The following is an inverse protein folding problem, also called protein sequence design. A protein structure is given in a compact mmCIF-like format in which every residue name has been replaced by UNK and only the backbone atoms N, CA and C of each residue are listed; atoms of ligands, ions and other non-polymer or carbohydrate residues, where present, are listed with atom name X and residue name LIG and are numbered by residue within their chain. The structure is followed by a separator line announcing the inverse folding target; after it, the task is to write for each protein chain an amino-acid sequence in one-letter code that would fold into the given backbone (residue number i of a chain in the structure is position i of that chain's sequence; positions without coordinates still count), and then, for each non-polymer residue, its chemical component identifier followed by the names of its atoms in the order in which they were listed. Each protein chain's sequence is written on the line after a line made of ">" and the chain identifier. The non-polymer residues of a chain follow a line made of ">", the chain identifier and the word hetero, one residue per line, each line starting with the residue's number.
data_IF_555242661067
#
_entry.id   IF_555242661067
#
_cell.length_a   1.000
_cell.length_b   1.000
_cell.length_c   1.000
_cell.angle_alpha   90.00
_cell.angle_beta   90.00
_cell.angle_gamma   90.00
#
_symmetry.space_group_name_H-M   'P 1'
#
loop_
_entity.id
_entity.type
_entity.pdbx_description
1 polymer ?
#
# COMPACT_ATOMS: atom_id res chain seq x y z
N UNK A 1 -10.93 -9.78 -28.79
CA UNK A 1 -11.29 -8.81 -27.88
C UNK A 1 -10.19 -8.59 -26.80
N UNK A 2 -8.98 -7.55 -26.79
CA UNK A 2 -8.65 -7.09 -25.85
C UNK A 2 -8.67 -6.04 -24.94
N UNK A 3 -8.98 -6.58 -23.94
CA UNK A 3 -9.98 -5.32 -22.54
C UNK A 3 -8.51 -4.99 -21.71
N UNK A 4 -7.40 -5.21 -21.70
CA UNK A 4 -6.06 -4.67 -21.11
C UNK A 4 -6.01 -3.06 -21.33
N UNK A 5 -6.29 -2.83 -22.68
CA UNK A 5 -6.72 -1.03 -22.72
C UNK A 5 -8.24 -0.22 -22.03
N UNK A 6 -9.09 -1.06 -21.68
CA UNK A 6 -10.25 -0.60 -20.73
C UNK A 6 -9.92 -0.34 -19.34
N UNK A 7 -9.18 -0.69 -18.89
CA UNK A 7 -8.86 -0.55 -17.49
C UNK A 7 -7.87 0.53 -17.31
N UNK A 8 -8.72 2.15 -17.48
CA UNK A 8 -7.37 3.02 -17.40
C UNK A 8 -7.47 3.17 -15.66
N UNK A 9 -7.87 2.39 -14.80
CA UNK A 9 -7.98 2.98 -13.64
C UNK A 9 -6.38 2.30 -13.44
N UNK A 10 -5.82 1.70 -14.07
CA UNK A 10 -4.14 1.12 -13.97
C UNK A 10 -3.45 1.76 -13.83
N UNK A 11 -4.04 2.95 -15.27
CA UNK A 11 -2.18 3.79 -15.29
C UNK A 11 -2.03 4.49 -14.24
N UNK A 12 -3.53 4.67 -13.06
CA UNK A 12 -3.15 5.42 -11.89
C UNK A 12 -1.88 5.02 -11.14
N UNK A 13 -1.54 3.50 -11.03
CA UNK A 13 -0.61 3.04 -10.33
C UNK A 13 0.83 3.54 -10.81
N UNK A 14 0.71 4.14 -12.08
CA UNK A 14 2.25 4.76 -12.45
C UNK A 14 2.59 5.83 -11.35
N UNK A 15 1.97 6.08 -10.27
CA UNK A 15 2.40 6.74 -9.14
C UNK A 15 3.35 6.25 -8.07
N UNK A 16 2.99 5.29 -8.59
CA UNK A 16 3.72 4.45 -7.44
C UNK A 16 4.97 4.20 -7.84
N UNK A 17 5.30 3.64 -9.27
CA UNK A 17 6.17 2.88 -9.79
C UNK A 17 7.38 3.88 -9.61
N UNK A 18 8.72 2.89 -8.90
CA UNK A 18 10.24 3.13 -8.29
C UNK A 18 10.55 3.05 -7.59
N UNK A 19 10.92 3.34 -6.79
CA UNK A 19 11.62 3.10 -5.45
C UNK A 19 11.34 4.05 -4.49
N UNK A 20 11.28 4.00 -3.36
CA UNK A 20 10.99 4.84 -1.93
C UNK A 20 11.58 4.36 -0.76
N UNK A 21 11.92 5.64 -0.33
CA UNK A 21 12.26 4.93 1.34
C UNK A 21 10.85 4.87 2.13
N UNK A 22 11.24 3.88 3.21
CA UNK A 22 9.61 4.25 3.82
C UNK A 22 9.84 4.81 5.68
N UNK A 23 9.79 5.58 5.93
CA UNK A 23 9.70 5.58 7.58
C UNK A 23 7.98 5.21 8.28
N UNK A 24 8.47 4.52 9.65
CA UNK A 24 6.84 3.88 9.87
C UNK A 24 7.29 3.78 11.69
N UNK A 25 6.18 4.24 11.91
CA UNK A 25 6.21 4.26 13.83
C UNK A 25 5.34 4.33 14.09
N UNK A 26 4.68 4.00 15.77
CA UNK A 26 3.52 4.04 16.51
C UNK A 26 2.85 5.33 15.56
N UNK A 27 1.79 5.26 15.67
CA UNK A 27 1.11 6.39 15.50
C UNK A 27 0.84 7.46 16.80
N UNK A 28 1.21 8.90 16.52
CA UNK A 28 1.97 10.15 17.04
C UNK A 28 3.66 9.60 17.72
N UNK A 29 4.33 8.50 17.53
CA UNK A 29 5.31 8.57 18.15
C UNK A 29 6.47 8.13 16.95
N UNK A 30 7.76 8.02 17.64
CA UNK A 30 9.06 7.98 17.22
C UNK A 30 8.86 7.28 16.02
N UNK A 31 9.30 6.92 14.78
CA UNK A 31 9.39 5.94 13.74
C UNK A 31 10.57 5.18 14.19
N UNK A 32 10.32 3.90 13.66
CA UNK A 32 11.30 3.09 14.19
C UNK A 32 12.45 2.86 13.39
N UNK A 33 13.57 2.35 14.10
CA UNK A 33 14.70 2.50 13.69
C UNK A 33 15.29 1.50 12.17
N UNK A 34 16.04 2.18 11.78
CA UNK A 34 16.46 1.78 10.46
C UNK A 34 15.51 1.50 9.18
N UNK A 35 16.18 2.39 7.64
CA UNK A 35 15.57 3.03 6.57
C UNK A 35 14.68 1.35 5.85
N UNK A 36 13.51 1.47 5.63
CA UNK A 36 12.53 0.39 4.83
C UNK A 36 13.21 0.98 3.15
N UNK A 37 13.55 0.08 2.29
CA UNK A 37 13.19 0.29 1.29
C UNK A 37 11.88 -0.25 0.58
N UNK A 38 11.29 0.70 -0.45
CA UNK A 38 9.87 -0.19 -0.98
C UNK A 38 10.13 0.50 -2.60
N UNK A 39 10.08 -1.02 -3.05
CA UNK A 39 10.17 -0.57 -4.78
C UNK A 39 8.62 -1.36 -5.55
N UNK A 40 8.24 -0.42 -6.34
CA UNK A 40 7.04 -0.66 -7.18
C UNK A 40 7.33 -0.78 -8.83
N UNK A 41 7.15 -2.20 -9.42
CA UNK A 41 7.81 -2.04 -10.60
C UNK A 41 6.50 -3.35 -11.52
N UNK A 42 6.24 -2.62 -12.26
CA UNK A 42 5.05 -3.46 -13.53
C UNK A 42 5.47 -5.21 -13.86
N UNK A 43 4.84 -5.77 -13.36
CA UNK A 43 4.78 -7.18 -14.22
C UNK A 43 4.89 -7.10 -15.79
N UNK A 44 5.25 -7.93 -16.39
CA UNK A 44 5.20 -7.72 -17.43
C UNK A 44 3.60 -7.71 -18.55
N UNK A 45 3.55 -6.87 -19.26
CA UNK A 45 2.21 -7.01 -19.50
C UNK A 45 1.47 -5.85 -19.18
N UNK A 46 1.97 -5.02 -17.91
CA UNK A 46 1.01 -4.06 -17.09
C UNK A 46 0.11 -4.52 -16.38
N UNK A 47 -0.53 -5.80 -16.08
CA UNK A 47 -1.72 -6.17 -15.72
C UNK A 47 -1.65 -6.12 -13.67
N UNK A 48 -0.66 -6.03 -13.46
CA UNK A 48 -0.12 -6.54 -12.27
C UNK A 48 1.27 -5.36 -11.77
N UNK A 49 1.05 -4.75 -10.34
CA UNK A 49 2.24 -4.06 -10.24
C UNK A 49 2.47 -4.73 -8.74
N UNK A 50 3.88 -5.15 -8.95
CA UNK A 50 4.53 -5.51 -7.76
C UNK A 50 5.17 -4.66 -6.82
N UNK A 51 4.61 -4.80 -5.23
CA UNK A 51 5.54 -4.23 -4.70
C UNK A 51 6.47 -5.11 -3.39
N UNK A 52 7.69 -4.68 -3.45
CA UNK A 52 8.21 -5.41 -2.50
C UNK A 52 9.01 -4.09 -1.16
N UNK A 53 9.11 -4.97 0.00
CA UNK A 53 9.84 -4.14 0.92
C UNK A 53 10.61 -5.08 1.71
N UNK A 54 11.88 -4.38 2.26
CA UNK A 54 12.33 -4.75 3.42
C UNK A 54 12.65 -3.92 4.27
N UNK A 55 12.35 -4.48 5.30
CA UNK A 55 12.18 -3.66 6.84
C UNK A 55 13.02 -4.04 7.84
N UNK A 56 14.66 -3.88 7.99
CA UNK A 56 15.34 -3.77 8.18
C UNK A 56 14.98 -4.60 10.00
N UNK A 57 14.28 -3.84 10.37
CA UNK A 57 13.84 -4.09 11.91
C UNK A 57 12.45 -4.79 12.35
N UNK A 58 12.05 -5.29 11.01
CA UNK A 58 10.82 -6.14 11.00
C UNK A 58 10.87 -7.41 10.17
N UNK A 59 10.55 -7.31 8.98
CA UNK A 59 10.33 -8.30 7.78
C UNK A 59 10.36 -7.77 6.32
N UNK A 60 10.79 -8.28 5.51
CA UNK A 60 10.27 -7.63 4.42
C UNK A 60 9.22 -8.62 3.68
N UNK A 61 8.82 -8.24 2.80
CA UNK A 61 7.38 -8.45 1.93
C UNK A 61 6.75 -8.34 0.40
N UNK A 62 5.95 -8.39 -0.38
CA UNK A 62 5.90 -8.46 -1.28
C UNK A 62 4.51 -8.26 -1.46
N UNK A 63 3.81 -7.69 -2.23
CA UNK A 63 2.48 -7.60 -2.41
C UNK A 63 2.08 -7.34 -3.84
N UNK A 64 1.05 -7.79 -4.86
CA UNK A 64 0.95 -7.75 -5.99
C UNK A 64 -0.59 -7.03 -6.13
N UNK A 65 -0.61 -6.42 -6.57
CA UNK A 65 -1.49 -5.29 -6.96
C UNK A 65 -2.25 -5.28 -8.60
N UNK A 66 -3.53 -5.40 -8.96
CA UNK A 66 -4.50 -5.63 -9.94
C UNK A 66 -5.21 -5.35 -10.09
N UNK A 67 -6.40 -4.82 -10.78
CA UNK A 67 -7.25 -5.19 -10.92
C UNK A 67 -8.58 -5.55 -10.29
N UNK A 68 -9.24 -5.17 -9.49
CA UNK A 68 -10.44 -5.09 -8.51
C UNK A 68 -11.86 -6.00 -9.26
N UNK A 69 -13.21 -6.10 -8.50
CA UNK A 69 -14.33 -6.53 -9.36
C UNK A 69 -14.58 -5.13 -9.67
N UNK A 70 -14.34 -4.28 -9.17
CA UNK A 70 -15.06 -2.96 -9.39
C UNK A 70 -14.35 -2.07 -10.01
N UNK A 71 -14.98 -0.92 -11.17
CA UNK A 71 -14.09 0.25 -11.93
C UNK A 71 -12.92 1.00 -11.19
N UNK A 72 -12.28 1.41 -11.04
CA UNK A 72 -11.80 2.67 -10.23
C UNK A 72 -10.98 1.71 -8.70
N UNK A 73 -11.44 0.40 -8.25
CA UNK A 73 -10.98 -0.47 -7.70
C UNK A 73 -9.65 -1.52 -8.02
N UNK A 74 -8.94 -1.33 -6.67
CA UNK A 74 -7.96 -2.75 -7.00
C UNK A 74 -7.73 -3.40 -6.11
N UNK A 75 -6.97 -4.37 -6.20
CA UNK A 75 -6.67 -5.79 -5.07
C UNK A 75 -5.41 -5.77 -4.71
N UNK A 76 -5.07 -5.62 -3.26
CA UNK A 76 -3.60 -5.96 -3.09
C UNK A 76 -3.55 -7.20 -2.31
N UNK A 77 -3.17 -8.39 -3.33
CA UNK A 77 -2.35 -9.15 -2.01
C UNK A 77 -0.98 -9.43 -1.78
N UNK A 78 -0.95 -9.13 -0.07
CA UNK A 78 -0.12 -9.41 0.34
C UNK A 78 0.69 -10.47 1.07
N UNK A 79 2.24 -10.62 0.87
CA UNK A 79 2.60 -11.78 1.96
C UNK A 79 3.69 -11.39 2.13
N UNK A 80 4.02 -11.84 3.99
CA UNK A 80 5.27 -11.47 4.46
C UNK A 80 6.11 -12.42 4.98
N UNK A 81 7.38 -12.23 5.26
CA UNK A 81 8.46 -13.40 5.75
C UNK A 81 7.64 -13.72 7.07
N UNK A 82 6.90 -13.64 7.62
CA UNK A 82 6.02 -14.55 8.77
C UNK A 82 5.14 -15.20 8.30
N UNK A 83 5.03 -15.61 6.84
CA UNK A 83 4.02 -16.08 6.52
C UNK A 83 2.19 -15.53 6.14
N UNK A 84 2.36 -14.41 7.03
CA UNK A 84 1.08 -13.40 6.70
C UNK A 84 0.71 -13.66 5.45
N UNK A 85 -0.65 -13.80 5.09
CA UNK A 85 -1.29 -13.94 3.50
C UNK A 85 -2.47 -13.07 3.66
N UNK A 86 -2.78 -11.66 2.88
CA UNK A 86 -3.74 -10.56 3.69
C UNK A 86 -4.49 -9.80 2.25
N UNK A 87 -5.46 -10.12 2.09
CA UNK A 87 -6.29 -9.43 0.48
C UNK A 87 -6.70 -7.91 1.29
N UNK A 88 -5.95 -6.80 0.57
CA UNK A 88 -6.76 -5.38 1.07
C UNK A 88 -7.41 -4.92 -0.61
N UNK A 89 -8.64 -4.17 -0.10
CA UNK A 89 -8.99 -3.37 -1.31
C UNK A 89 -8.09 -2.29 -1.29
N UNK A 90 -8.05 -1.53 -3.00
CA UNK A 90 -7.50 -0.44 -2.76
C UNK A 90 -8.20 0.38 -3.88
N UNK A 91 -8.26 1.83 -3.62
CA UNK A 91 -8.01 2.99 -4.64
C UNK A 91 -7.26 3.83 -4.50
N UNK A 92 -6.53 4.37 -5.47
CA UNK A 92 -5.58 5.80 -5.89
C UNK A 92 -6.11 6.41 -6.96
N UNK A 93 -6.78 7.47 -6.38
CA UNK A 93 -7.59 8.26 -7.00
C UNK A 93 -7.21 9.53 -6.31
N UNK A 94 -7.11 11.04 -7.06
CA UNK A 94 -6.64 12.44 -6.90
C UNK A 94 -5.98 12.83 -5.65
N UNK A 95 -4.64 12.19 -5.89
CA UNK A 95 -3.95 12.13 -5.20
C UNK A 95 -4.06 11.48 -3.99
N UNK A 96 -4.70 11.01 -3.65
CA UNK A 96 -5.27 9.57 -2.47
C UNK A 96 -5.32 8.25 -2.29
N UNK A 97 -4.46 7.66 -1.76
CA UNK A 97 -4.30 6.29 -1.78
C UNK A 97 -4.62 5.91 -0.61
N UNK A 98 -5.76 4.66 -0.82
CA UNK A 98 -6.68 3.95 0.13
C UNK A 98 -6.45 2.49 -0.03
N UNK A 99 -6.15 1.80 1.27
CA UNK A 99 -6.30 0.15 1.26
C UNK A 99 -7.55 -0.03 2.75
N UNK A 100 -7.94 -1.20 2.13
CA UNK A 100 -8.81 -1.48 3.66
C UNK A 100 -9.27 -3.15 3.40
N UNK A 101 -9.47 -3.81 4.74
CA UNK A 101 -9.93 -5.11 4.58
C UNK A 101 -10.66 -4.95 6.17
N UNK A 102 -12.00 -5.72 5.94
CA UNK A 102 -12.79 -6.10 6.68
C UNK A 102 -12.93 -6.85 7.64
N UNK A 103 -12.24 -8.14 7.40
CA UNK A 103 -11.92 -9.59 7.61
C UNK A 103 -11.73 -9.01 8.97
N UNK A 104 -12.74 -9.53 9.97
CA UNK A 104 -11.89 -9.43 11.61
C UNK A 104 -10.99 -10.56 12.13
N UNK A 105 -9.95 -11.01 11.66
CA UNK A 105 -9.08 -11.68 11.80
C UNK A 105 -7.92 -11.45 11.38
N UNK A 106 -6.78 -10.94 11.68
CA UNK A 106 -6.95 -10.49 13.12
C UNK A 106 -7.93 -9.43 13.31
N UNK A 107 -7.89 -8.35 13.01
CA UNK A 107 -9.24 -7.37 12.79
C UNK A 107 -9.04 -6.47 11.47
N UNK A 108 -9.88 -5.88 11.25
CA UNK A 108 -10.37 -5.02 10.28
C UNK A 108 -9.20 -3.87 10.53
N UNK A 109 -8.77 -3.43 9.07
CA UNK A 109 -7.57 -2.74 8.76
C UNK A 109 -8.12 -1.48 7.66
N UNK A 110 -7.74 -0.48 7.71
CA UNK A 110 -7.43 0.93 6.85
C UNK A 110 -6.51 1.57 6.65
N UNK A 111 -6.20 2.08 5.51
CA UNK A 111 -5.25 2.50 5.66
C UNK A 111 -5.33 3.79 4.17
N UNK A 112 -4.89 5.12 5.03
CA UNK A 112 -5.42 6.30 4.22
C UNK A 112 -3.76 7.47 4.20
N UNK A 113 -3.28 7.48 2.35
CA UNK A 113 -2.28 8.52 2.73
C UNK A 113 -2.75 9.30 1.33
N UNK A 114 -1.53 10.20 1.65
CA UNK A 114 -1.93 11.59 0.81
C UNK A 114 -0.73 11.47 -0.12
N UNK A 115 -0.35 11.70 -1.27
CA UNK A 115 0.63 12.25 -2.15
C UNK A 115 0.59 14.37 -2.03
N UNK A 116 2.04 14.16 -1.54
CA UNK A 116 2.10 15.92 -2.06
C UNK A 116 1.72 16.54 -3.64
N UNK A 117 2.18 17.56 -3.47
CA UNK A 117 1.96 18.75 -5.20
C UNK A 117 2.72 17.83 -5.89
N UNK A 118 3.89 17.26 -5.73
CA UNK A 118 5.06 16.98 -6.76
C UNK A 118 5.40 15.63 -6.72
N UNK A 119 4.20 14.99 -6.03
CA UNK A 119 4.17 13.69 -5.90
C UNK A 119 5.58 12.52 -5.96
N UNK A 120 6.48 12.85 -4.49
CA UNK A 120 7.86 12.41 -4.18
C UNK A 120 7.35 12.13 -3.30
N UNK A 121 6.24 12.43 -1.86
CA UNK A 121 6.12 12.17 -0.77
C UNK A 121 4.79 11.84 -0.74
N UNK A 122 4.36 10.38 -0.04
CA UNK A 122 3.53 10.00 0.63
C UNK A 122 3.33 10.07 2.03
N UNK A 123 2.24 10.43 2.68
CA UNK A 123 2.30 10.53 3.99
C UNK A 123 0.90 10.55 4.34
N UNK A 124 0.72 9.16 5.48
CA UNK A 124 -0.04 8.76 5.95
C UNK A 124 -0.07 7.68 6.89
N UNK A 125 -1.32 6.79 7.42
CA UNK A 125 -1.28 5.61 8.28
C UNK A 125 -2.08 4.70 8.11
N UNK A 126 -2.08 3.96 8.57
CA UNK A 126 -3.10 2.74 9.24
C UNK A 126 -3.63 2.65 10.28
N UNK A 127 -5.31 2.65 10.39
CA UNK A 127 -5.78 2.27 11.11
C UNK A 127 -6.24 1.03 11.60
N UNK A 128 -6.75 0.30 12.46
CA UNK A 128 -7.11 -0.96 12.89
C UNK A 128 -8.35 -0.49 14.55
N UNK A 129 -9.06 -1.75 14.18
CA UNK A 129 -10.08 -1.90 14.61
C UNK A 129 -10.12 -3.17 15.58
N UNK A 130 -9.38 -3.22 16.50
CA UNK A 130 -8.94 -4.27 17.51
C UNK A 130 -10.13 -5.25 17.90
N UNK A 131 -10.78 -4.34 18.51
CA UNK A 131 -12.46 -5.07 19.11
C UNK A 131 -13.44 -5.47 17.85
N UNK A 132 -13.37 -5.21 16.81
CA UNK A 132 -14.11 -5.32 15.62
C UNK A 132 -14.94 -4.06 15.28
N UNK A 133 -15.15 -3.12 15.64
CA UNK A 133 -15.93 -1.61 15.97
C UNK A 133 -15.24 -0.53 16.02
N UNK A 134 -14.21 -0.22 17.25
CA UNK A 134 -14.12 1.18 17.56
C UNK A 134 -12.26 1.07 16.34
N UNK A 135 -12.21 2.34 15.40
CA UNK A 135 -11.15 2.20 15.36
C UNK A 135 -10.09 3.55 15.90
N UNK A 136 -8.96 3.12 15.71
CA UNK A 136 -7.92 3.62 16.66
C UNK A 136 -6.61 3.30 15.24
N UNK A 137 -5.90 4.89 15.54
CA UNK A 137 -4.87 5.43 14.43
C UNK A 137 -3.47 4.13 15.43
N UNK A 138 -2.67 3.18 14.32
CA UNK A 138 -1.67 2.46 14.09
C UNK A 138 -0.55 2.56 13.99
N UNK A 139 -0.30 2.72 13.55
CA UNK A 139 0.67 2.97 12.37
C UNK A 139 0.95 4.41 11.35
N UNK A 140 2.10 5.37 11.92
CA UNK A 140 2.14 6.59 10.60
C UNK A 140 3.37 5.95 9.94
N UNK A 141 3.17 6.33 8.56
CA UNK A 141 3.90 5.61 7.18
C UNK A 141 4.68 7.30 6.71
N UNK A 142 4.96 7.60 6.25
CA UNK A 142 5.95 7.78 5.34
C UNK A 142 6.66 7.73 4.57
N UNK A 143 6.31 7.57 2.82
CA UNK A 143 7.28 7.32 1.92
C UNK A 143 7.53 8.71 1.49
N UNK A 144 9.06 8.56 0.87
CA UNK A 144 9.93 9.80 0.20
C UNK A 144 10.75 8.74 -1.39
N UNK A 145 10.56 9.25 -2.67
CA UNK A 145 10.68 8.96 -3.65
C UNK A 145 12.36 9.09 -3.79
N UNK A 146 12.88 7.95 -4.43
CA UNK A 146 14.27 8.11 -4.67
C UNK A 146 14.89 8.52 -5.65
N UNK A 147 15.59 9.25 -5.78
CA UNK A 147 16.05 9.85 -6.74
C UNK A 147 17.21 9.00 -7.65
#
# INVERSE_FOLDING_TARGET
>A
MDHFGENFALERLDALVGGWTMEAGPAGGAPWPGEAAVTFEWLRGRAFLIERWVVPAAFDGIAVIGAGEEPDRFRRHYFDGRGEQRIYEMTLRDGVWKQWRDAPDPFPQRFTAKFNDDGETISGGWEKAADGSTWEADIDVTYRKMS
#
